data_IF_677304690917
#
_entry.id   IF_677304690917
#
_cell.length_a   1.000
_cell.length_b   1.000
_cell.length_c   1.000
_cell.angle_alpha   90.00
_cell.angle_beta   90.00
_cell.angle_gamma   90.00
#
_symmetry.space_group_name_H-M   'P 1'
#
loop_
_entity.id
_entity.type
_entity.pdbx_description
1 polymer ?
#
# COMPACT_ATOMS: atom_id res chain seq x y z
N UNK A 1 -18.73 15.44 -8.09
CA UNK A 1 -18.37 15.29 -7.20
C UNK A 1 -16.98 14.31 -6.59
N UNK A 2 -16.73 14.48 -5.58
CA UNK A 2 -15.32 14.46 -4.83
C UNK A 2 -15.44 13.36 -4.26
N UNK A 3 -14.30 11.72 -4.37
CA UNK A 3 -14.16 10.83 -3.69
C UNK A 3 -14.00 10.92 -2.11
N UNK A 4 -14.50 10.50 -1.61
CA UNK A 4 -14.75 10.77 0.03
C UNK A 4 -14.13 10.02 1.15
N UNK A 5 -14.37 8.92 0.49
CA UNK A 5 -14.05 7.58 1.03
C UNK A 5 -12.82 7.23 1.04
N UNK A 6 -12.05 5.96 1.64
CA UNK A 6 -10.53 5.73 2.35
C UNK A 6 -9.97 5.42 1.06
N UNK A 7 -8.50 6.12 1.23
CA UNK A 7 -7.85 6.09 -0.03
C UNK A 7 -6.13 6.07 0.64
N UNK A 8 -5.71 5.23 -0.25
CA UNK A 8 -4.05 4.94 -0.30
C UNK A 8 -3.38 4.52 -1.32
N UNK A 9 -2.65 5.31 -1.67
CA UNK A 9 -1.24 5.80 -2.40
C UNK A 9 -0.10 5.08 -2.02
N UNK A 10 0.36 3.89 -2.66
CA UNK A 10 1.77 3.31 -2.57
C UNK A 10 2.52 3.58 -4.06
N UNK A 11 3.87 4.11 -3.81
CA UNK A 11 5.15 4.20 -4.77
C UNK A 11 5.79 3.01 -4.58
N UNK A 12 6.36 2.55 -5.42
CA UNK A 12 7.76 1.62 -4.65
C UNK A 12 8.51 1.31 -6.53
N UNK A 13 9.64 1.08 -6.68
CA UNK A 13 10.13 1.10 -7.76
C UNK A 13 10.24 -0.65 -8.52
N UNK A 14 9.35 -0.16 -9.75
CA UNK A 14 9.38 -0.96 -10.39
C UNK A 14 8.67 -0.88 -12.05
N UNK A 15 8.10 -1.88 -12.27
CA UNK A 15 7.50 -1.28 -13.78
C UNK A 15 5.71 -1.40 -13.78
N UNK A 16 5.33 -1.85 -14.63
CA UNK A 16 4.32 -2.25 -14.55
C UNK A 16 3.72 -3.40 -13.63
N UNK A 17 4.25 -4.50 -13.66
CA UNK A 17 3.91 -5.64 -12.68
C UNK A 17 5.10 -6.31 -11.83
N UNK A 18 6.49 -5.69 -12.06
CA UNK A 18 7.53 -6.77 -11.55
C UNK A 18 7.38 -6.80 -10.12
N UNK A 19 6.94 -5.42 -9.74
CA UNK A 19 7.11 -5.67 -7.98
C UNK A 19 5.93 -6.36 -7.33
N UNK A 20 4.77 -6.40 -7.83
CA UNK A 20 4.02 -7.96 -7.50
C UNK A 20 3.94 -9.24 -7.98
N UNK A 21 4.95 -9.19 -9.34
CA UNK A 21 4.74 -10.55 -9.78
C UNK A 21 4.57 -11.79 -8.98
N UNK A 22 5.80 -12.05 -8.11
CA UNK A 22 6.10 -13.14 -6.63
C UNK A 22 5.09 -13.60 -5.76
N UNK A 23 3.91 -11.98 -6.12
CA UNK A 23 2.80 -12.72 -5.26
C UNK A 23 1.63 -13.81 -6.23
N UNK A 24 1.73 -13.65 -7.26
CA UNK A 24 1.18 -14.55 -7.91
C UNK A 24 1.53 -15.82 -7.65
N UNK A 25 2.98 -16.24 -7.62
CA UNK A 25 3.44 -17.71 -7.03
C UNK A 25 3.43 -18.30 -5.55
N UNK A 26 2.76 -17.29 -4.82
CA UNK A 26 2.31 -17.46 -3.16
C UNK A 26 3.77 -16.61 -2.59
N UNK A 27 4.97 -16.39 -2.89
CA UNK A 27 6.18 -15.93 -2.54
C UNK A 27 5.88 -14.40 -1.43
N UNK A 28 6.73 -14.19 -0.22
CA UNK A 28 6.81 -13.10 0.23
C UNK A 28 6.64 -12.00 -0.92
N UNK A 29 5.53 -11.09 -0.55
CA UNK A 29 5.59 -9.68 -1.25
C UNK A 29 4.38 -8.57 -0.76
N UNK A 30 5.06 -7.24 -0.50
CA UNK A 30 4.79 -6.42 0.11
C UNK A 30 3.32 -5.77 -0.54
N UNK A 31 3.40 -5.20 -1.21
CA UNK A 31 2.40 -5.01 -2.45
C UNK A 31 1.12 -5.97 -1.88
N UNK A 32 0.73 -7.40 -2.03
CA UNK A 32 0.08 -8.05 -1.80
C UNK A 32 -0.19 -8.35 -0.39
N UNK A 33 0.88 -7.84 0.14
CA UNK A 33 0.37 -8.14 1.56
C UNK A 33 -0.31 -6.49 2.56
N UNK A 34 0.13 -5.60 1.55
CA UNK A 34 -0.60 -4.42 2.11
C UNK A 34 -1.78 -4.60 1.58
N UNK A 35 -1.93 -4.66 0.43
CA UNK A 35 -3.08 -5.09 -0.60
C UNK A 35 -4.93 -5.98 0.51
N UNK A 36 -3.90 -6.92 0.77
CA UNK A 36 -5.42 -7.66 2.02
C UNK A 36 -5.27 -6.92 3.25
N UNK A 37 -4.21 -6.21 3.90
CA UNK A 37 -4.54 -5.50 4.91
C UNK A 37 -5.16 -4.22 4.87
N UNK A 38 -5.40 -3.89 3.90
CA UNK A 38 -6.65 -2.66 3.19
C UNK A 38 -7.77 -3.57 3.20
N UNK A 39 -8.08 -4.72 2.45
CA UNK A 39 -9.27 -5.20 2.49
C UNK A 39 -9.68 -6.01 3.89
N UNK A 40 -8.87 -6.26 3.98
CA UNK A 40 -9.11 -7.34 5.73
C UNK A 40 -9.46 -5.56 6.66
N UNK A 41 -9.12 -4.88 6.62
CA UNK A 41 -9.68 -3.31 7.29
C UNK A 41 -11.38 -2.92 6.85
N UNK A 42 -11.52 -2.93 5.71
CA UNK A 42 -12.30 -2.21 4.93
C UNK A 42 -13.49 -2.96 3.95
N UNK A 43 -12.77 -4.50 4.20
CA UNK A 43 -13.99 -4.84 3.54
C UNK A 43 -14.56 -6.79 4.55
N UNK A 44 -13.73 -6.68 6.06
CA UNK A 44 -14.15 -7.76 6.58
C UNK A 44 -13.63 -7.10 8.20
N UNK A 45 -13.19 -5.27 8.27
CA UNK A 45 -13.38 -4.79 9.58
C UNK A 45 -12.50 -4.96 10.19
N UNK A 46 -11.74 -5.73 9.98
CA UNK A 46 -10.69 -6.33 11.03
C UNK A 46 -9.58 -5.06 11.63
N UNK A 47 -9.35 -4.90 12.76
CA UNK A 47 -8.80 -3.53 13.69
C UNK A 47 -7.00 -3.96 13.41
N UNK A 48 -6.58 -3.67 11.79
CA UNK A 48 -5.04 -4.26 11.78
C UNK A 48 -4.47 -3.08 11.21
N UNK A 49 -4.77 -1.79 11.88
CA UNK A 49 -3.89 -0.36 12.02
C UNK A 49 -3.76 -0.12 10.82
N UNK A 50 -4.08 -0.51 9.60
CA UNK A 50 -4.07 0.26 8.51
C UNK A 50 -4.44 1.20 7.78
N UNK A 51 -5.72 1.53 9.22
CA UNK A 51 -6.60 2.73 8.61
C UNK A 51 -5.47 4.04 9.48
N UNK A 52 -4.91 3.80 10.41
CA UNK A 52 -4.07 4.98 10.72
C UNK A 52 -2.57 5.05 10.62
N UNK A 53 -2.49 4.51 9.57
CA UNK A 53 -0.91 4.55 8.97
C UNK A 53 -1.06 6.06 7.95
N UNK A 54 -0.05 6.39 7.69
CA UNK A 54 -0.54 7.78 6.51
C UNK A 54 -0.50 7.72 5.52
N UNK A 55 -1.50 8.03 4.60
CA UNK A 55 -1.75 7.64 3.70
C UNK A 55 -1.33 7.30 2.03
N UNK A 56 -0.25 8.16 2.03
CA UNK A 56 0.98 7.81 1.05
C UNK A 56 2.26 7.40 2.16
N UNK A 57 2.23 6.20 0.99
CA UNK A 57 3.39 5.58 1.51
C UNK A 57 4.64 5.32 0.08
N UNK A 58 6.04 5.61 0.31
CA UNK A 58 6.68 5.86 -0.20
C UNK A 58 8.30 4.63 -0.38
N UNK A 59 8.36 4.17 -0.93
CA UNK A 59 9.60 2.63 -0.91
C UNK A 59 10.72 3.57 -1.83
N UNK A 60 11.97 3.77 -1.20
CA UNK A 60 12.84 4.65 -1.59
C UNK A 60 13.58 3.12 -2.24
N UNK A 61 14.31 3.21 -3.35
CA UNK A 61 15.25 2.86 -4.36
C UNK A 61 16.64 2.41 -3.52
N UNK A 62 16.64 3.56 -2.17
CA UNK A 62 18.07 3.61 -1.83
C UNK A 62 17.69 3.25 -0.36
N UNK A 63 16.72 3.47 -0.20
CA UNK A 63 16.44 2.89 1.34
C UNK A 63 15.54 1.46 1.54
N UNK A 64 15.66 1.19 2.71
CA UNK A 64 14.77 -0.57 2.82
C UNK A 64 13.66 -0.96 3.74
N UNK A 65 13.15 1.20 4.22
CA UNK A 65 11.39 1.05 4.63
C UNK A 65 11.00 1.97 3.97
N UNK A 66 9.55 2.07 3.82
CA UNK A 66 8.74 2.96 3.72
C UNK A 66 9.05 4.17 4.62
N UNK A 67 8.40 5.18 3.34
CA UNK A 67 8.14 6.57 4.15
C UNK A 67 6.49 7.15 3.92
N UNK A 68 6.50 7.44 5.19
CA UNK A 68 4.84 7.89 5.13
C UNK A 68 4.46 9.46 5.47
N UNK A 69 3.81 9.64 4.59
CA UNK A 69 2.88 11.28 3.96
C UNK A 69 1.81 11.22 4.32
N UNK A 70 1.30 12.48 5.04
CA UNK A 70 0.09 13.03 5.24
C UNK A 70 -0.81 13.19 3.74
N UNK A 71 -0.59 13.42 2.86
CA UNK A 71 -0.69 13.55 1.21
C UNK A 71 -0.03 13.48 0.42
N UNK A 72 -0.32 13.85 -0.96
CA UNK A 72 0.36 13.94 -2.39
C UNK A 72 0.56 15.05 -3.26
N UNK A 73 1.34 15.66 -3.21
CA UNK A 73 1.33 16.96 -3.92
C UNK A 73 0.69 16.98 -5.02
N UNK A 74 -0.31 17.40 -5.59
CA UNK A 74 -1.56 17.65 -7.02
C UNK A 74 -0.88 18.82 -7.55
#
# INVERSE_FOLDING_TARGET
DKLTGPKRLEFRPGDHATAEATGLLGLPNDTWTSTRRWFDRYLRGERNGIDTESPVQLKSRTDTGYEGYPDWKS
#
